data_IF_898538479722
#
_entry.id   IF_898538479722
#
_cell.length_a   1.000
_cell.length_b   1.000
_cell.length_c   1.000
_cell.angle_alpha   90.00
_cell.angle_beta   90.00
_cell.angle_gamma   90.00
#
_symmetry.space_group_name_H-M   'P 1'
#
loop_
_entity.id
_entity.type
_entity.pdbx_description
1 polymer ?
#
# COMPACT_ATOMS: atom_id res chain seq x y z
N UNK A 1 5.40 -3.57 29.49
CA UNK A 1 4.84 -3.35 27.53
C UNK A 1 6.38 -4.80 27.09
N UNK A 2 5.59 -5.18 25.66
CA UNK A 2 6.24 -6.28 24.59
C UNK A 2 6.44 -4.72 23.42
N UNK A 3 7.27 -4.94 22.87
CA UNK A 3 7.29 -3.97 21.73
C UNK A 3 7.76 -5.20 20.35
N UNK A 4 6.97 -4.48 19.43
CA UNK A 4 6.72 -5.30 17.94
C UNK A 4 7.31 -4.75 17.25
N UNK A 5 8.06 -5.05 16.26
CA UNK A 5 8.20 -4.46 15.20
C UNK A 5 8.11 -5.36 13.74
N UNK A 6 7.19 -4.43 12.27
CA UNK A 6 7.11 -4.89 11.50
C UNK A 6 7.69 -4.29 10.23
N UNK A 7 8.14 -5.19 9.26
CA UNK A 7 9.09 -4.52 7.99
C UNK A 7 7.59 -4.60 7.07
N UNK A 8 7.43 -3.31 6.23
CA UNK A 8 6.34 -2.98 5.51
C UNK A 8 7.17 -2.59 4.08
N UNK A 9 6.74 -3.41 3.33
CA UNK A 9 7.48 -3.36 1.28
C UNK A 9 6.54 -2.15 0.38
N UNK A 10 6.89 -2.20 -0.19
CA UNK A 10 6.94 -0.98 -1.46
C UNK A 10 6.22 -1.59 -2.29
N UNK A 11 4.67 -1.01 -3.19
CA UNK A 11 4.95 -1.92 -4.24
C UNK A 11 4.44 -0.94 -5.67
N UNK A 12 4.52 -1.36 -7.00
CA UNK A 12 4.41 -0.97 -8.12
C UNK A 12 3.01 -0.92 -8.64
N UNK A 13 2.31 0.12 -8.88
CA UNK A 13 0.76 -0.26 -9.40
C UNK A 13 0.91 -0.85 -10.85
N UNK A 14 0.43 -1.83 -11.22
CA UNK A 14 0.89 -2.27 -12.91
C UNK A 14 -1.17 -1.84 -13.51
N UNK A 15 -1.92 -2.38 -12.95
CA UNK A 15 -3.25 -1.49 -13.09
C UNK A 15 -3.48 -0.73 -12.16
N UNK A 16 -3.80 0.60 -12.23
CA UNK A 16 -3.76 1.83 -11.39
C UNK A 16 -5.19 1.69 -10.77
N UNK A 17 -4.21 2.39 -9.39
CA UNK A 17 -5.91 3.09 -8.95
C UNK A 17 -5.12 4.24 -8.68
N UNK A 18 -6.64 4.83 -9.58
CA UNK A 18 -6.55 6.23 -9.65
C UNK A 18 -8.42 6.59 -10.18
N UNK A 19 -8.49 7.72 -9.14
CA UNK A 19 -9.88 8.30 -8.93
C UNK A 19 -10.56 7.67 -7.78
N UNK A 20 -11.21 8.79 -7.13
CA UNK A 20 -11.97 8.12 -5.80
C UNK A 20 -13.41 8.05 -6.07
N UNK A 21 -14.16 7.50 -6.08
CA UNK A 21 -15.61 6.99 -5.67
C UNK A 21 -15.73 7.59 -4.44
N UNK A 22 -15.34 7.39 -3.95
CA UNK A 22 -15.37 7.71 -1.98
C UNK A 22 -14.60 8.40 -1.58
N UNK A 23 -14.48 9.72 -1.44
CA UNK A 23 -12.77 10.35 -0.93
C UNK A 23 -12.92 10.03 0.94
N UNK A 24 -14.12 9.94 1.25
CA UNK A 24 -14.14 9.92 3.03
C UNK A 24 -13.67 8.76 3.19
N UNK A 25 -14.13 7.21 2.44
CA UNK A 25 -13.65 5.59 2.85
C UNK A 25 -12.52 5.51 1.77
N UNK A 26 -12.20 6.77 0.92
CA UNK A 26 -10.76 6.05 0.02
C UNK A 26 -11.26 4.81 -1.02
N UNK A 27 -12.80 5.00 -1.48
CA UNK A 27 -12.93 3.75 -1.91
C UNK A 27 -12.52 4.41 -3.82
N UNK A 28 -12.09 3.20 -4.24
CA UNK A 28 -11.52 3.53 -5.29
C UNK A 28 -12.94 3.33 -6.69
N UNK A 29 -13.05 4.20 -7.66
CA UNK A 29 -13.37 3.86 -8.71
C UNK A 29 -13.13 2.60 -10.13
N UNK A 30 -11.85 1.50 -9.55
CA UNK A 30 -11.42 0.87 -10.02
C UNK A 30 -10.78 -0.34 -9.36
N UNK A 31 -10.79 -1.53 -9.80
CA UNK A 31 -9.85 -2.38 -9.19
C UNK A 31 -8.39 -2.29 -9.44
N UNK A 32 -7.38 -2.34 -8.56
CA UNK A 32 -5.87 -2.10 -8.82
C UNK A 32 -5.10 -3.35 -9.23
N UNK A 33 -4.22 -3.41 -9.72
CA UNK A 33 -3.02 -4.56 -9.19
C UNK A 33 -1.81 -4.39 -9.48
N UNK A 34 -1.39 -4.74 -8.06
CA UNK A 34 0.56 -3.97 -7.91
C UNK A 34 1.06 -5.41 -7.69
N UNK A 35 2.90 -4.92 -8.03
CA UNK A 35 3.67 -6.02 -7.59
C UNK A 35 4.45 -5.69 -6.20
N UNK A 36 4.74 -6.03 -5.46
CA UNK A 36 5.23 -6.55 -4.24
C UNK A 36 6.83 -5.98 -4.06
N UNK A 37 7.97 -4.91 -3.94
CA UNK A 37 9.42 -4.94 -4.23
C UNK A 37 9.77 -5.31 -2.88
N UNK A 38 10.72 -6.24 -3.30
CA UNK A 38 11.35 -7.11 -2.23
C UNK A 38 12.58 -5.90 -1.44
N UNK A 39 13.68 -5.28 -2.11
CA UNK A 39 14.26 -4.54 -1.44
C UNK A 39 14.14 -3.37 -1.05
N UNK A 40 12.69 -2.71 -1.34
CA UNK A 40 12.37 -1.16 -0.79
C UNK A 40 11.27 -1.79 0.01
N UNK A 41 11.48 -1.13 1.66
CA UNK A 41 10.89 -1.27 2.55
C UNK A 41 10.89 -0.43 4.01
N UNK A 42 9.79 0.17 4.57
CA UNK A 42 9.94 0.71 5.94
C UNK A 42 10.04 -0.28 6.90
N UNK A 43 10.57 0.33 8.25
CA UNK A 43 10.36 -0.38 9.85
C UNK A 43 10.63 0.78 10.16
N UNK A 44 9.79 0.31 11.65
CA UNK A 44 10.04 1.00 12.58
C UNK A 44 11.90 1.43 13.23
N UNK A 45 11.87 2.35 13.42
CA UNK A 45 13.41 2.50 14.43
C UNK A 45 13.47 2.11 16.09
#
# INVERSE_FOLDING_TARGET
>A
MKTVTAKAHTNIALVKYWGKKDAALMLPQNGSISLTLDHFYTRPV
#
